data_IF_587534919093
#
_entry.id   IF_587534919093
#
_cell.length_a   1.000
_cell.length_b   1.000
_cell.length_c   1.000
_cell.angle_alpha   90.00
_cell.angle_beta   90.00
_cell.angle_gamma   90.00
#
_symmetry.space_group_name_H-M   'P 1'
#
loop_
_entity.id
_entity.type
_entity.pdbx_description
1 polymer ?
#
# COMPACT_ATOMS: atom_id res chain seq x y z
N UNK A 1 9.46 -20.12 -13.27
CA UNK A 1 8.68 -19.08 -14.23
C UNK A 1 8.75 -17.38 -14.47
N UNK A 2 8.65 -16.96 -15.49
CA UNK A 2 8.72 -15.76 -15.10
C UNK A 2 7.35 -15.26 -14.44
N UNK A 3 7.85 -14.35 -13.10
CA UNK A 3 6.36 -14.02 -12.22
C UNK A 3 5.86 -12.93 -12.70
N UNK A 4 4.93 -12.98 -13.58
CA UNK A 4 4.25 -12.21 -14.03
C UNK A 4 3.40 -11.25 -13.30
N UNK A 5 3.67 -10.23 -12.78
CA UNK A 5 3.22 -9.66 -12.01
C UNK A 5 1.80 -8.89 -12.59
N UNK A 6 0.71 -9.33 -11.96
CA UNK A 6 -0.60 -8.69 -12.83
C UNK A 6 -0.62 -7.76 -11.91
N UNK A 7 -1.03 -6.73 -13.18
CA UNK A 7 -1.59 -5.23 -12.68
C UNK A 7 -3.70 -5.57 -12.43
N UNK A 8 -3.91 -5.36 -11.15
CA UNK A 8 -5.20 -5.50 -10.90
C UNK A 8 -5.73 -4.63 -9.43
N UNK A 9 -7.14 -4.49 -9.63
CA UNK A 9 -7.46 -3.83 -8.39
C UNK A 9 -8.62 -4.94 -8.01
N UNK A 10 -8.24 -5.30 -6.56
CA UNK A 10 -8.74 -6.76 -5.36
C UNK A 10 -9.91 -5.77 -4.87
N UNK A 11 -11.26 -6.09 -4.65
CA UNK A 11 -12.29 -5.46 -3.93
C UNK A 11 -11.96 -6.38 -2.29
N UNK A 12 -11.95 -5.61 -1.30
CA UNK A 12 -12.03 -6.05 -0.30
C UNK A 12 -13.36 -6.77 -0.31
N UNK A 13 -13.27 -8.18 0.60
CA UNK A 13 -14.37 -9.06 0.84
C UNK A 13 -14.70 -8.59 2.82
N UNK A 14 -13.91 -8.27 3.44
CA UNK A 14 -14.46 -7.93 5.01
C UNK A 14 -14.50 -6.61 5.20
N UNK A 15 -14.32 -5.56 3.87
CA UNK A 15 -14.65 -4.14 4.24
C UNK A 15 -14.73 -3.43 3.60
N UNK A 16 -15.53 -2.21 3.13
CA UNK A 16 -15.56 -1.10 2.60
C UNK A 16 -13.76 -0.55 1.84
N UNK A 17 -13.37 -1.16 0.93
CA UNK A 17 -12.41 -0.88 -0.07
C UNK A 17 -11.48 -2.08 -0.81
N UNK A 18 -10.40 -1.58 -1.47
CA UNK A 18 -9.78 -2.41 -2.37
C UNK A 18 -8.13 -2.25 -2.00
N UNK A 19 -7.37 -3.41 -3.07
CA UNK A 19 -6.08 -3.28 -2.75
C UNK A 19 -5.82 -2.68 -4.62
N UNK A 20 -5.14 -1.81 -4.41
CA UNK A 20 -4.33 -1.67 -5.82
C UNK A 20 -2.99 -2.72 -6.09
N UNK A 21 -2.91 -3.57 -6.84
CA UNK A 21 -1.81 -4.44 -7.20
C UNK A 21 -0.90 -3.53 -8.34
N UNK A 22 -0.32 -3.31 -8.33
CA UNK A 22 0.70 -2.22 -8.71
C UNK A 22 1.70 -3.27 -9.97
N UNK A 23 1.95 -2.83 -11.60
CA UNK A 23 3.17 -3.36 -12.65
C UNK A 23 4.69 -3.58 -11.68
N UNK A 24 4.91 -2.53 -11.17
CA UNK A 24 5.67 -2.96 -10.09
C UNK A 24 5.64 -3.81 -9.29
N UNK A 25 4.90 -5.03 -8.33
CA UNK A 25 4.75 -5.79 -7.66
C UNK A 25 4.74 -5.57 -6.23
N UNK A 26 4.70 -4.01 -6.03
CA UNK A 26 3.76 -3.61 -4.73
C UNK A 26 2.37 -3.34 -5.19
N UNK A 27 1.65 -3.56 -3.69
CA UNK A 27 0.55 -2.80 -3.53
C UNK A 27 0.28 -2.38 -2.14
N UNK A 28 -0.69 -1.49 -2.58
CA UNK A 28 -1.81 -0.68 -1.69
C UNK A 28 -2.94 -0.79 -1.42
N UNK A 29 -3.39 -1.26 -0.55
CA UNK A 29 -4.59 -1.55 0.35
C UNK A 29 -5.18 -0.43 0.75
N UNK A 30 -6.41 0.18 0.56
CA UNK A 30 -7.40 1.27 0.93
C UNK A 30 -8.37 0.82 1.95
N UNK A 31 -8.69 1.18 2.98
CA UNK A 31 -10.02 0.74 3.67
C UNK A 31 -10.37 1.87 4.22
N UNK A 32 -11.96 2.11 3.91
CA UNK A 32 -12.77 3.34 4.37
C UNK A 32 -13.93 2.79 5.32
N UNK A 33 -13.96 2.91 6.44
CA UNK A 33 -15.03 2.42 7.16
C UNK A 33 -15.09 3.22 8.61
N UNK A 34 -16.31 3.50 9.05
CA UNK A 34 -16.17 3.89 10.74
C UNK A 34 -15.38 2.85 11.65
N UNK A 35 -15.50 1.40 11.16
CA UNK A 35 -14.60 0.14 12.21
C UNK A 35 -12.72 0.98 11.55
N UNK A 36 -12.53 1.47 10.49
CA UNK A 36 -11.32 1.99 10.72
C UNK A 36 -11.57 3.59 10.86
N UNK A 37 -11.78 4.02 11.33
CA UNK A 37 -11.86 5.18 12.20
C UNK A 37 -11.87 6.22 10.78
N UNK A 38 -12.76 5.85 10.04
CA UNK A 38 -12.71 7.31 8.72
C UNK A 38 -13.52 7.83 9.23
N UNK A 39 -13.51 9.61 9.28
CA UNK A 39 -14.33 10.57 9.43
C UNK A 39 -14.07 11.30 8.50
N UNK A 40 -14.62 12.85 8.82
CA UNK A 40 -14.80 14.14 7.77
C UNK A 40 -13.60 14.39 8.16
N UNK A 41 -12.43 14.25 6.66
CA UNK A 41 -10.93 14.71 6.58
C UNK A 41 -10.07 13.63 7.10
N UNK A 42 -10.51 12.46 7.41
CA UNK A 42 -9.62 11.53 7.76
C UNK A 42 -10.48 9.88 6.86
N UNK A 43 -9.93 9.97 5.48
CA UNK A 43 -10.67 9.39 4.60
C UNK A 43 -10.69 7.61 4.36
N UNK A 44 -9.32 7.35 4.94
CA UNK A 44 -9.07 6.16 4.71
C UNK A 44 -7.58 5.41 6.08
N UNK A 45 -8.09 4.36 6.10
CA UNK A 45 -6.44 3.80 6.35
C UNK A 45 -6.01 2.87 5.17
N UNK A 46 -4.51 2.61 5.62
CA UNK A 46 -3.50 2.23 3.97
C UNK A 46 -2.44 1.05 4.65
N UNK A 47 -2.80 -0.05 3.82
CA UNK A 47 -1.56 -0.52 4.11
C UNK A 47 -0.63 -0.56 2.74
N UNK A 48 0.62 -0.80 2.91
CA UNK A 48 1.47 -0.52 1.92
C UNK A 48 2.39 -2.05 1.76
N UNK A 49 2.38 -2.67 0.98
CA UNK A 49 2.95 -3.58 0.94
C UNK A 49 4.35 -3.56 -0.65
N UNK A 50 5.68 -4.30 -0.43
CA UNK A 50 6.62 -4.61 -1.12
C UNK A 50 6.20 -5.93 -2.00
N UNK A 51 7.09 -6.71 -2.93
CA UNK A 51 6.51 -7.68 -4.28
C UNK A 51 7.21 -9.33 -3.15
N UNK A 52 7.81 -8.94 -1.45
CA UNK A 52 7.71 -10.08 -0.60
C UNK A 52 6.84 -9.86 0.28
N UNK A 53 5.85 -9.14 0.73
CA UNK A 53 4.95 -8.60 1.57
C UNK A 53 5.22 -7.98 2.34
N UNK A 54 6.27 -7.58 2.29
CA UNK A 54 7.11 -6.46 4.04
C UNK A 54 6.14 -5.46 3.65
N UNK A 55 5.95 -4.79 4.63
CA UNK A 55 4.77 -3.77 5.17
C UNK A 55 6.00 -2.42 5.54
N UNK A 56 4.77 -1.51 4.87
CA UNK A 56 5.80 0.09 5.08
C UNK A 56 4.72 1.01 5.30
N UNK A 57 5.27 1.76 6.21
CA UNK A 57 4.63 3.13 6.84
C UNK A 57 5.15 4.10 6.11
N UNK A 58 4.04 5.33 5.99
CA UNK A 58 4.61 6.53 5.23
C UNK A 58 4.55 7.71 6.46
N UNK A 59 5.81 8.07 6.22
CA UNK A 59 6.43 8.97 6.96
C UNK A 59 6.18 10.39 6.18
N UNK A 60 5.06 11.31 6.69
CA UNK A 60 4.18 12.51 6.03
C UNK A 60 5.46 13.91 6.24
N UNK A 61 6.15 13.56 7.06
CA UNK A 61 7.34 15.20 7.11
C UNK A 61 8.47 14.66 5.95
N UNK A 62 8.42 13.51 5.88
CA UNK A 62 9.72 13.03 4.43
C UNK A 62 9.23 13.12 3.55
N UNK A 63 7.86 12.70 3.57
CA UNK A 63 7.08 12.27 2.21
C UNK A 63 7.36 10.60 1.39
N UNK A 64 7.72 10.18 2.12
CA UNK A 64 8.89 8.81 1.93
C UNK A 64 8.04 7.00 2.42
N UNK A 65 8.27 6.20 2.02
CA UNK A 65 8.00 5.22 2.53
C UNK A 65 8.49 4.51 3.34
N UNK A 66 8.80 3.82 4.78
CA UNK A 66 9.54 3.22 5.33
C UNK A 66 9.17 2.08 5.29
N UNK A 67 10.48 1.03 5.69
CA UNK A 67 9.74 -0.28 6.13
C UNK A 67 9.42 -0.59 7.32
N UNK A 68 8.07 -0.95 7.44
CA UNK A 68 7.81 -0.84 9.19
C UNK A 68 8.40 -1.52 10.34
N UNK A 69 8.43 -1.22 11.33
CA UNK A 69 9.09 -1.58 12.82
C UNK A 69 8.07 -3.34 13.06
N UNK A 70 6.88 -3.12 12.91
CA UNK A 70 5.71 -3.94 13.33
C UNK A 70 5.54 -4.87 11.95
N UNK A 71 4.94 -5.97 12.36
CA UNK A 71 4.63 -6.95 11.22
C UNK A 71 3.06 -6.37 10.59
N UNK A 72 2.31 -6.41 10.97
CA UNK A 72 1.08 -5.71 10.96
C UNK A 72 0.23 -3.99 10.99
N UNK A 73 1.48 -3.68 10.45
CA UNK A 73 1.82 -1.64 10.21
C UNK A 73 0.15 -1.01 8.96
N UNK A 74 -0.83 -0.23 9.63
CA UNK A 74 -1.68 0.27 9.33
C UNK A 74 -1.40 1.72 9.47
N UNK A 75 -1.25 2.77 8.02
CA UNK A 75 -1.43 4.04 8.06
C UNK A 75 -2.97 4.45 8.31
N UNK A 76 -3.07 5.07 9.38
CA UNK A 76 -4.69 5.49 10.03
C UNK A 76 -4.43 7.07 9.99
N UNK A 77 -6.08 7.38 9.93
CA UNK A 77 -6.26 8.79 9.53
C UNK A 77 -6.18 9.58 8.33
N UNK A 78 -5.73 8.89 6.92
CA UNK A 78 -5.10 9.61 6.17
C UNK A 78 -6.18 10.51 5.64
N UNK A 79 -6.04 11.59 5.04
CA UNK A 79 -6.58 12.17 4.08
C UNK A 79 -6.51 12.04 2.53
N UNK A 80 -7.18 12.36 1.49
CA UNK A 80 -7.33 11.66 0.09
C UNK A 80 -6.20 12.14 -0.68
N UNK A 81 -5.37 13.46 -0.09
CA UNK A 81 -3.91 13.85 -0.58
C UNK A 81 -3.17 13.14 0.19
N UNK A 82 -2.95 12.76 0.98
CA UNK A 82 -1.62 11.64 1.77
C UNK A 82 -2.14 10.52 1.25
N UNK A 83 -3.61 9.95 1.54
CA UNK A 83 -3.74 8.46 -0.23
C UNK A 83 -3.20 8.70 -1.59
N UNK A 84 -3.32 9.75 -2.01
CA UNK A 84 -2.86 10.19 -3.55
C UNK A 84 -1.40 9.85 -3.64
N UNK A 85 -0.42 10.78 -2.75
CA UNK A 85 0.77 10.62 -2.56
C UNK A 85 1.77 9.27 -2.19
N UNK A 86 0.73 8.21 -1.17
CA UNK A 86 1.36 7.27 -1.16
C UNK A 86 1.21 6.34 -2.32
N UNK A 87 -0.04 6.45 -3.00
CA UNK A 87 0.02 5.87 -4.41
C UNK A 87 1.12 6.35 -5.35
N UNK A 88 1.44 7.24 -5.22
CA UNK A 88 2.21 8.38 -6.23
C UNK A 88 3.73 7.60 -5.44
N UNK A 89 3.66 6.89 -4.51
CA UNK A 89 5.00 6.86 -4.47
C UNK A 89 5.37 5.56 -4.49
N UNK A 90 4.41 5.05 -4.31
CA UNK A 90 4.35 3.54 -4.71
C UNK A 90 4.48 2.75 -6.04
N UNK A 91 3.70 3.34 -6.74
CA UNK A 91 3.89 3.38 -8.21
C UNK A 91 4.77 3.51 -9.29
N UNK A 92 5.90 4.06 -8.41
CA UNK A 92 7.27 4.38 -8.98
C UNK A 92 8.02 4.26 -8.39
N UNK A 93 7.91 2.46 -7.46
CA UNK A 93 9.06 2.05 -6.88
C UNK A 93 9.97 1.17 -8.18
N UNK A 94 11.40 0.77 -8.01
CA UNK A 94 11.82 0.00 -8.71
C UNK A 94 11.48 -1.97 -8.52
N UNK A 95 11.37 -2.45 -9.23
CA UNK A 95 11.41 -3.89 -9.20
C UNK A 95 12.75 -4.23 -8.69
N UNK A 96 12.73 -4.46 -7.64
CA UNK A 96 13.73 -5.35 -6.99
C UNK A 96 14.13 -6.80 -7.46
N UNK A 97 13.90 -7.23 -8.87
CA UNK A 97 14.01 -8.57 -9.18
C UNK A 97 15.59 -9.38 -8.59
N UNK A 98 15.34 -9.85 -7.41
CA UNK A 98 16.47 -10.58 -7.14
C UNK A 98 16.61 -11.68 -8.65
N UNK A 99 17.53 -12.06 -9.28
CA UNK A 99 17.41 -13.03 -10.39
C UNK A 99 17.76 -13.77 -9.68
N UNK A 100 16.56 -14.71 -10.07
CA UNK A 100 17.48 -16.54 -9.65
C UNK A 100 18.27 -16.73 -9.45
N UNK A 101 19.15 -17.28 -8.49
CA UNK A 101 20.54 -17.76 -8.62
C UNK A 101 21.03 -18.28 -9.48
N UNK A 102 22.14 -18.05 -10.59
CA UNK A 102 23.08 -18.86 -11.51
C UNK A 102 23.48 -19.72 -11.03
#
# INVERSE_FOLDING_TARGET
MPNTVKTEIIPSESWNGFTYVFSNGWSVSVQQSDAHYCTVGKTAEVAIFDPENNWYTYDEEKNEILISKEDTHVNGWLNADQVAKIISIVSRKKVDIKPENQ
#
